data_IF_160623617864
#
_entry.id   IF_160623617864
#
_cell.length_a   1.000
_cell.length_b   1.000
_cell.length_c   1.000
_cell.angle_alpha   90.00
_cell.angle_beta   90.00
_cell.angle_gamma   90.00
#
_symmetry.space_group_name_H-M   'P 1'
#
loop_
_entity.id
_entity.type
_entity.pdbx_description
1 polymer ?
#
# COMPACT_ATOMS: atom_id res chain seq x y z
N UNK A 1 -11.00 0.53 -10.04
CA UNK A 1 -12.11 -0.63 -9.62
C UNK A 1 -11.46 -1.69 -9.87
N UNK A 2 -10.85 -2.73 -9.30
CA UNK A 2 -10.61 -3.96 -9.79
C UNK A 2 -11.90 -5.05 -8.90
N UNK A 3 -12.39 -5.92 -9.82
CA UNK A 3 -13.21 -6.96 -9.30
C UNK A 3 -14.05 -6.06 -8.47
N UNK A 4 -14.60 -5.13 -8.61
CA UNK A 4 -15.50 -3.54 -7.75
C UNK A 4 -14.96 -3.30 -6.64
N UNK A 5 -13.68 -3.55 -5.99
CA UNK A 5 -12.77 -3.16 -5.14
C UNK A 5 -12.18 -1.82 -5.30
N UNK A 6 -12.41 -1.15 -4.80
CA UNK A 6 -11.56 0.62 -4.68
C UNK A 6 -10.13 0.16 -4.61
N UNK A 7 -9.07 0.82 -5.70
CA UNK A 7 -7.64 0.71 -5.60
C UNK A 7 -7.08 2.09 -6.04
N UNK A 8 -6.42 2.20 -4.90
CA UNK A 8 -5.38 3.26 -5.30
C UNK A 8 -3.96 2.71 -5.59
N UNK A 9 -2.96 2.86 -6.64
CA UNK A 9 -1.50 3.05 -6.70
C UNK A 9 -1.42 4.03 -7.45
N UNK A 10 -0.15 4.65 -6.94
CA UNK A 10 0.55 5.99 -7.28
C UNK A 10 1.53 5.99 -7.09
N UNK A 11 2.89 6.62 -7.64
CA UNK A 11 4.26 7.03 -6.97
C UNK A 11 4.38 8.03 -6.66
N UNK A 12 4.44 9.00 -5.42
CA UNK A 12 4.95 10.21 -5.22
C UNK A 12 6.39 10.52 -5.35
N UNK A 13 6.54 11.96 -5.73
CA UNK A 13 8.25 12.14 -5.65
C UNK A 13 8.41 12.27 -4.34
N UNK A 14 9.40 12.64 -3.92
CA UNK A 14 10.21 12.92 -2.22
C UNK A 14 9.41 12.95 -1.17
N UNK A 15 8.12 11.45 -1.34
CA UNK A 15 7.29 11.73 -0.11
C UNK A 15 7.83 10.19 1.18
N UNK A 16 8.19 11.45 1.92
CA UNK A 16 8.29 10.67 3.45
C UNK A 16 8.11 9.41 3.54
N UNK A 17 8.00 8.60 4.73
CA UNK A 17 7.21 7.17 5.44
C UNK A 17 6.08 7.79 5.86
N UNK A 18 5.85 9.25 6.60
CA UNK A 18 4.91 9.84 7.52
C UNK A 18 3.97 10.19 6.59
N UNK A 19 4.39 11.00 5.14
CA UNK A 19 3.63 11.65 4.08
C UNK A 19 2.64 10.26 3.73
N UNK A 20 3.44 8.76 3.57
CA UNK A 20 3.07 7.81 2.33
C UNK A 20 1.92 7.25 4.06
N UNK A 21 2.00 7.25 4.67
CA UNK A 21 1.14 6.80 5.84
C UNK A 21 0.24 7.34 6.10
N UNK A 22 0.46 8.75 6.52
CA UNK A 22 -0.87 10.08 6.14
C UNK A 22 -1.36 9.56 5.22
N UNK A 23 -0.88 9.39 3.73
CA UNK A 23 -2.15 9.64 2.74
C UNK A 23 -2.77 7.99 2.93
N UNK A 24 -2.10 7.17 3.39
CA UNK A 24 -2.87 5.41 3.15
C UNK A 24 -3.82 5.18 4.47
N UNK A 25 -3.84 6.33 5.53
CA UNK A 25 -4.62 6.63 6.47
C UNK A 25 -6.15 7.22 6.12
N UNK A 26 -5.45 8.63 5.28
CA UNK A 26 -6.50 9.18 4.58
C UNK A 26 -7.60 8.28 3.90
N UNK A 27 -7.00 7.63 2.44
CA UNK A 27 -7.53 6.68 1.83
C UNK A 27 -8.84 5.82 2.19
N UNK A 28 -8.06 5.06 3.74
CA UNK A 28 -8.87 4.12 4.31
C UNK A 28 -9.71 4.81 5.05
N UNK A 29 -10.22 6.03 5.72
CA UNK A 29 -10.71 7.01 6.20
C UNK A 29 -11.65 7.32 4.82
N UNK A 30 -11.65 7.51 3.80
CA UNK A 30 -12.71 7.61 3.06
C UNK A 30 -13.03 6.13 2.22
N UNK A 31 -12.68 5.32 2.06
CA UNK A 31 -12.97 4.24 1.61
C UNK A 31 -13.01 2.75 2.55
N UNK A 32 -14.13 2.64 3.11
CA UNK A 32 -14.22 2.09 4.08
C UNK A 32 -13.81 0.44 3.42
N UNK A 33 -13.86 0.08 2.23
CA UNK A 33 -13.50 -0.89 1.35
C UNK A 33 -12.28 -0.69 0.44
N UNK A 34 -11.44 -1.33 0.58
CA UNK A 34 -10.34 -1.06 -0.38
C UNK A 34 -9.30 -1.21 -0.14
N UNK A 35 -8.18 -1.08 -1.20
CA UNK A 35 -6.66 -1.63 -1.30
C UNK A 35 -5.87 -0.36 -1.85
N UNK A 36 -5.23 0.44 -0.97
CA UNK A 36 -3.97 1.61 -1.26
C UNK A 36 -2.67 0.54 -1.38
N UNK A 37 -1.84 1.03 -2.47
CA UNK A 37 -0.39 1.35 -2.65
C UNK A 37 0.31 1.77 -3.45
N UNK A 38 1.00 2.71 -2.37
CA UNK A 38 2.17 4.12 -2.75
C UNK A 38 3.49 3.31 -2.85
N UNK A 39 4.00 4.02 -3.68
CA UNK A 39 5.23 4.12 -4.01
C UNK A 39 6.29 5.57 -3.99
N UNK A 40 7.08 5.74 -3.28
CA UNK A 40 7.96 6.86 -3.11
C UNK A 40 9.39 6.74 -3.78
N UNK A 41 10.43 7.69 -4.25
CA UNK A 41 11.58 7.56 -4.34
C UNK A 41 12.15 9.07 -3.55
N UNK A 42 13.06 8.53 -2.69
CA UNK A 42 13.93 9.53 -1.80
C UNK A 42 15.23 9.22 -1.36
N UNK A 43 15.88 10.22 -2.20
CA UNK A 43 17.42 9.87 -2.22
C UNK A 43 17.76 8.89 -3.10
N UNK A 44 16.81 8.68 -4.43
CA UNK A 44 17.22 7.65 -5.19
C UNK A 44 17.04 5.88 -4.50
N UNK A 45 16.36 6.23 -3.33
CA UNK A 45 16.00 4.96 -2.24
C UNK A 45 14.63 4.98 -2.84
N UNK A 46 14.11 3.49 -3.20
CA UNK A 46 12.59 3.60 -3.24
C UNK A 46 12.31 2.91 -2.45
N UNK A 47 10.92 3.21 -1.75
CA UNK A 47 10.01 2.47 -0.57
C UNK A 47 8.36 2.43 -1.34
N UNK A 48 7.86 1.70 -0.71
CA UNK A 48 6.33 1.36 -1.10
C UNK A 48 5.60 1.30 1.14
N UNK A 49 4.18 1.42 0.47
CA UNK A 49 3.75 1.11 1.43
C UNK A 49 2.38 0.39 0.70
N UNK A 50 1.53 -0.29 1.52
CA UNK A 50 0.29 -0.89 1.03
C UNK A 50 -0.37 -0.86 2.16
N UNK A 51 -1.89 -0.63 1.80
CA UNK A 51 -3.20 -0.94 3.18
C UNK A 51 -4.00 -1.44 2.36
N UNK A 52 -4.55 -2.77 2.98
CA UNK A 52 -5.74 -3.45 2.62
C UNK A 52 -6.73 -3.20 4.04
N UNK A 53 -7.91 -2.96 3.38
CA UNK A 53 -9.28 -2.87 4.47
C UNK A 53 -9.57 -4.09 5.26
N UNK A 54 -10.04 -3.91 6.61
CA UNK A 54 -10.35 -5.47 7.34
C UNK A 54 -11.13 -6.31 6.78
N UNK A 55 -12.09 -5.87 6.08
CA UNK A 55 -13.40 -6.03 5.15
C UNK A 55 -12.49 -6.90 4.29
N UNK A 56 -11.92 -7.00 3.35
CA UNK A 56 -10.71 -7.34 2.52
C UNK A 56 -9.57 -8.58 3.33
N UNK A 57 -9.50 -8.15 4.44
CA UNK A 57 -8.16 -9.08 4.88
C UNK A 57 -9.00 -10.12 5.19
N UNK A 58 -10.61 -10.02 5.84
CA UNK A 58 -11.31 -11.00 6.22
C UNK A 58 -12.13 -11.96 5.05
N UNK A 59 -11.63 -11.18 4.12
CA UNK A 59 -12.00 -12.23 2.62
C UNK A 59 -10.85 -12.31 2.06
N UNK A 60 -9.45 -12.62 2.81
CA UNK A 60 -8.15 -13.59 2.53
C UNK A 60 -7.11 -12.64 1.78
N UNK A 61 -7.21 -11.39 1.31
CA UNK A 61 -6.44 -10.45 1.15
C UNK A 61 -5.52 -9.56 2.48
N UNK A 62 -4.15 -9.40 1.87
CA UNK A 62 -3.37 -9.56 2.95
C UNK A 62 -2.29 -8.58 2.18
N UNK A 63 -1.70 -7.24 2.65
CA UNK A 63 -1.27 -6.16 2.53
C UNK A 63 -0.06 -6.40 2.59
N UNK A 64 0.75 -7.15 3.95
CA UNK A 64 1.84 -7.50 3.71
C UNK A 64 2.27 -8.40 2.52
N UNK A 65 1.46 -9.75 1.90
CA UNK A 65 1.58 -10.30 1.07
C UNK A 65 1.55 -9.63 -0.69
N UNK A 66 0.89 -8.51 -0.87
CA UNK A 66 1.03 -7.70 -1.70
C UNK A 66 2.73 -7.22 -1.49
N UNK A 67 3.32 -6.70 -0.65
CA UNK A 67 4.79 -5.64 -0.67
C UNK A 67 5.51 -7.04 -0.86
N UNK A 68 5.14 -7.73 -0.47
CA UNK A 68 6.39 -9.13 -0.30
C UNK A 68 6.20 -9.60 -2.27
N UNK A 69 5.33 -9.19 -2.70
CA UNK A 69 5.61 -9.85 -4.09
C UNK A 69 5.81 -8.51 -4.73
N UNK A 70 5.88 -7.44 -4.65
CA UNK A 70 6.39 -6.26 -5.29
C UNK A 70 7.64 -5.80 -5.03
N UNK A 71 7.95 -5.68 -3.74
CA UNK A 71 9.02 -5.23 -3.21
C UNK A 71 10.75 -5.50 -3.80
N UNK A 72 10.49 -7.07 -4.52
CA UNK A 72 11.51 -7.28 -5.29
C UNK A 72 11.80 -6.94 -6.56
N UNK A 73 10.58 -6.44 -7.10
CA UNK A 73 10.84 -6.20 -8.39
C UNK A 73 11.92 -4.81 -8.62
N UNK A 74 11.73 -3.73 -7.37
CA UNK A 74 12.86 -2.99 -7.57
C UNK A 74 13.79 -2.64 -6.74
N UNK A 75 14.33 -4.32 -6.63
CA UNK A 75 15.70 -5.06 -6.01
C UNK A 75 15.34 -4.57 -4.40
N UNK A 76 14.27 -4.71 -3.85
CA UNK A 76 14.03 -4.34 -2.05
C UNK A 76 13.39 -6.02 -1.42
N UNK A 77 13.02 -5.63 -0.09
CA UNK A 77 12.53 -6.55 0.27
C UNK A 77 11.19 -6.03 1.32
N UNK A 78 10.39 -6.46 1.76
CA UNK A 78 8.93 -6.19 2.38
C UNK A 78 7.74 -6.80 3.46
N UNK A 79 6.95 -6.45 3.72
CA UNK A 79 6.05 -7.49 4.55
C UNK A 79 5.21 -6.67 5.37
N UNK A 80 4.63 -7.18 6.13
CA UNK A 80 3.78 -6.07 7.15
C UNK A 80 2.87 -6.55 7.73
N UNK A 81 1.39 -6.55 8.40
CA UNK A 81 0.17 -7.10 8.92
C UNK A 81 -0.07 -7.18 7.48
N UNK A 82 -1.68 -8.29 7.72
CA UNK A 82 -2.68 -8.16 6.73
C UNK A 82 -3.41 -7.08 6.31
N UNK A 83 -3.50 -5.98 7.29
CA UNK A 83 -3.49 -4.55 6.95
C UNK A 83 -2.79 -3.67 6.24
N UNK A 84 -1.60 -3.65 6.63
CA UNK A 84 -0.68 -3.17 6.43
C UNK A 84 0.75 -3.59 6.03
#
# INVERSE_FOLDING_TARGET
MIKNVPVLSILLNDADNDTLRLMTDAFREKFPSGVVALGSVVNDKPTIICAVTEDLVKRGLNAGDIVKAIAPIIGGSGGGRPVL
#
